data_IF_822366497871
#
_entry.id   IF_822366497871
#
_cell.length_a   1.000
_cell.length_b   1.000
_cell.length_c   1.000
_cell.angle_alpha   90.00
_cell.angle_beta   90.00
_cell.angle_gamma   90.00
#
_symmetry.space_group_name_H-M   'P 1'
#
loop_
_entity.id
_entity.type
_entity.pdbx_description
1 polymer ?
#
# COMPACT_ATOMS: atom_id res chain seq x y z
N UNK A 1 35.17 -33.20 -1.38
CA UNK A 1 33.41 -33.46 -2.37
C UNK A 1 32.24 -32.34 -1.44
N UNK A 2 31.62 -32.04 -2.28
CA UNK A 2 30.93 -30.97 -1.98
C UNK A 2 29.09 -31.43 -1.85
N UNK A 3 28.40 -31.05 -0.96
CA UNK A 3 26.85 -31.63 -1.01
C UNK A 3 26.10 -30.78 -1.78
N UNK A 4 25.18 -31.83 -2.34
CA UNK A 4 24.27 -31.30 -3.25
C UNK A 4 22.89 -31.43 -2.80
N UNK A 5 22.06 -30.36 -3.31
CA UNK A 5 20.30 -30.00 -2.80
C UNK A 5 19.65 -30.25 -4.16
N UNK A 6 18.44 -31.22 -4.03
CA UNK A 6 18.24 -31.60 -5.34
C UNK A 6 16.83 -30.95 -4.62
N UNK A 7 16.12 -30.63 -5.86
CA UNK A 7 14.80 -30.51 -5.99
C UNK A 7 13.80 -30.54 -6.96
N UNK A 8 12.52 -30.36 -6.88
CA UNK A 8 11.80 -30.88 -8.86
C UNK A 8 11.63 -29.74 -9.11
N UNK A 9 11.64 -28.33 -8.25
CA UNK A 9 11.15 -27.24 -9.73
C UNK A 9 11.67 -26.00 -8.15
N UNK A 10 11.61 -24.83 -8.83
CA UNK A 10 11.93 -23.28 -8.36
C UNK A 10 11.16 -23.19 -6.83
N UNK A 11 9.72 -23.88 -7.02
CA UNK A 11 9.01 -23.02 -5.92
C UNK A 11 8.76 -24.39 -4.89
N UNK A 12 9.75 -25.05 -4.55
CA UNK A 12 10.39 -25.63 -3.67
C UNK A 12 11.39 -24.85 -2.55
N UNK A 13 11.82 -24.12 -3.16
CA UNK A 13 12.42 -23.25 -2.55
C UNK A 13 11.89 -22.18 -1.85
N UNK A 14 10.86 -21.94 -1.98
CA UNK A 14 10.72 -21.02 -0.75
C UNK A 14 8.74 -20.40 -1.49
N UNK A 15 8.12 -19.74 -0.55
CA UNK A 15 6.96 -19.69 -0.45
C UNK A 15 6.35 -18.24 -1.53
N UNK A 16 7.43 -17.41 -1.72
CA UNK A 16 7.49 -16.02 -2.13
C UNK A 16 8.75 -15.55 -2.86
N UNK A 17 9.13 -14.77 -3.36
CA UNK A 17 10.24 -15.00 -4.55
C UNK A 17 11.45 -14.12 -3.82
N UNK A 18 11.22 -13.85 -2.48
CA UNK A 18 12.13 -12.89 -1.69
C UNK A 18 12.92 -14.66 -0.68
N UNK A 19 11.79 -15.51 -0.67
CA UNK A 19 12.06 -16.30 0.31
C UNK A 19 12.83 -17.72 -0.36
N UNK A 20 12.76 -17.02 -1.82
CA UNK A 20 13.74 -18.16 -3.24
C UNK A 20 14.89 -17.59 -3.23
N UNK A 21 14.70 -16.20 -3.10
CA UNK A 21 16.40 -15.28 -3.12
C UNK A 21 17.15 -15.86 -2.11
N UNK A 22 16.87 -15.54 -0.76
CA UNK A 22 17.75 -16.08 0.44
C UNK A 22 17.81 -17.58 0.40
N UNK A 23 17.24 -18.39 0.40
CA UNK A 23 17.85 -19.97 -0.33
C UNK A 23 18.35 -20.11 -1.16
N UNK A 24 18.26 -19.46 -2.30
CA UNK A 24 19.44 -19.82 -3.17
C UNK A 24 20.93 -19.34 -2.88
N UNK A 25 20.50 -17.69 -2.36
CA UNK A 25 21.85 -17.24 -1.71
C UNK A 25 22.70 -18.09 -0.49
N UNK A 26 21.71 -18.47 0.18
CA UNK A 26 22.37 -19.67 1.39
C UNK A 26 23.02 -20.83 0.90
N UNK A 27 22.81 -21.24 -0.43
CA UNK A 27 23.12 -22.34 -0.97
C UNK A 27 24.62 -21.96 -1.87
N UNK A 28 24.23 -20.95 -2.47
CA UNK A 28 25.52 -20.03 -2.82
C UNK A 28 26.84 -20.10 -1.55
N UNK A 29 26.68 -19.07 -0.56
CA UNK A 29 27.40 -19.16 0.48
C UNK A 29 27.95 -20.28 1.14
N UNK A 30 27.28 -21.67 1.35
CA UNK A 30 27.62 -22.64 1.52
C UNK A 30 28.24 -23.63 0.37
N UNK A 31 28.59 -23.18 -0.50
CA UNK A 31 29.46 -23.67 -1.89
C UNK A 31 28.37 -24.95 -2.23
N UNK A 32 27.17 -25.25 -1.83
CA UNK A 32 26.32 -26.43 -2.14
C UNK A 32 25.72 -26.64 -3.19
N UNK A 33 25.73 -27.50 -4.03
CA UNK A 33 25.88 -27.22 -6.01
C UNK A 33 23.72 -27.61 -5.79
N UNK A 34 23.15 -26.86 -6.06
CA UNK A 34 21.53 -26.51 -6.20
C UNK A 34 21.15 -27.27 -7.69
N UNK A 35 20.42 -27.87 -7.68
CA UNK A 35 19.76 -28.98 -8.62
C UNK A 35 18.41 -28.98 -8.68
N UNK A 36 17.85 -28.70 -10.01
CA UNK A 36 16.63 -28.51 -10.29
C UNK A 36 16.12 -29.75 -11.19
N UNK A 37 15.07 -30.08 -11.33
CA UNK A 37 14.94 -31.56 -12.02
C UNK A 37 14.23 -31.32 -12.99
N UNK A 38 13.38 -30.22 -12.99
CA UNK A 38 12.43 -29.61 -14.33
C UNK A 38 13.02 -29.01 -14.95
N UNK A 39 14.39 -28.37 -15.11
CA UNK A 39 15.12 -27.87 -15.81
C UNK A 39 16.08 -29.22 -16.73
N UNK A 40 15.32 -29.16 -18.37
CA UNK A 40 16.37 -29.75 -19.42
C UNK A 40 17.35 -29.92 -19.05
N UNK A 41 18.25 -28.84 -18.61
CA UNK A 41 19.93 -28.85 -19.35
C UNK A 41 20.35 -28.84 -17.78
N UNK A 42 20.02 -28.72 -17.02
CA UNK A 42 20.51 -28.75 -15.38
C UNK A 42 21.28 -30.23 -15.44
N UNK A 43 20.81 -31.18 -15.94
CA UNK A 43 21.96 -32.29 -15.73
C UNK A 43 23.42 -32.39 -16.43
N UNK A 44 23.56 -31.65 -17.73
CA UNK A 44 24.58 -31.11 -18.47
C UNK A 44 25.32 -30.13 -17.47
N UNK A 45 25.20 -29.01 -16.93
CA UNK A 45 26.10 -28.50 -16.04
C UNK A 45 26.89 -29.43 -14.74
N UNK A 46 26.03 -30.48 -14.45
CA UNK A 46 27.21 -31.49 -13.46
C UNK A 46 28.24 -31.67 -13.59
N UNK A 47 29.36 -30.99 -12.83
CA UNK A 47 30.51 -31.25 -12.82
C UNK A 47 31.30 -29.92 -13.66
N UNK A 48 30.70 -28.70 -13.81
CA UNK A 48 31.19 -27.30 -14.26
C UNK A 48 30.99 -26.84 -13.25
N UNK A 49 31.46 -26.25 -12.01
CA UNK A 49 31.25 -24.92 -11.18
C UNK A 49 31.03 -24.11 -12.04
N UNK A 50 31.90 -23.54 -12.92
CA UNK A 50 31.23 -22.28 -13.69
C UNK A 50 29.94 -21.80 -13.95
N UNK A 51 29.37 -23.36 -14.64
CA UNK A 51 27.57 -23.30 -15.33
C UNK A 51 26.69 -23.08 -13.64
N UNK A 52 27.04 -24.15 -12.78
CA UNK A 52 26.52 -23.76 -11.53
C UNK A 52 26.45 -22.64 -10.95
N UNK A 53 27.32 -21.96 -11.06
CA UNK A 53 27.50 -20.04 -10.39
C UNK A 53 26.45 -19.48 -11.61
N UNK A 54 27.10 -19.77 -12.83
CA UNK A 54 26.10 -18.94 -13.55
C UNK A 54 24.75 -18.81 -13.88
N UNK A 55 24.21 -19.96 -13.91
CA UNK A 55 22.34 -20.99 -13.22
C UNK A 55 21.98 -20.37 -12.21
N UNK A 56 22.62 -20.47 -11.14
CA UNK A 56 22.18 -19.74 -10.07
C UNK A 56 22.12 -18.30 -9.87
N UNK A 57 23.02 -17.45 -10.52
CA UNK A 57 22.77 -15.66 -11.12
C UNK A 57 21.72 -15.90 -11.81
N UNK A 58 21.92 -16.27 -12.70
CA UNK A 58 20.20 -16.17 -13.76
C UNK A 58 18.99 -16.39 -13.31
N UNK A 59 19.07 -17.55 -12.26
CA UNK A 59 17.82 -17.29 -11.77
C UNK A 59 17.34 -16.60 -10.60
N UNK A 60 18.31 -16.05 -9.94
CA UNK A 60 18.66 -14.49 -8.69
C UNK A 60 18.03 -13.42 -9.69
N UNK A 61 18.33 -13.50 -10.91
CA UNK A 61 17.79 -12.00 -12.12
C UNK A 61 16.53 -11.91 -12.55
N UNK A 62 16.05 -13.28 -12.94
CA UNK A 62 14.76 -13.67 -13.50
C UNK A 62 13.87 -13.28 -12.74
N UNK A 63 14.26 -13.67 -10.96
CA UNK A 63 13.10 -13.96 -10.00
C UNK A 63 13.44 -12.27 -9.75
N UNK A 64 14.43 -11.52 -9.48
CA UNK A 64 14.28 -10.34 -8.92
C UNK A 64 13.84 -9.43 -10.26
N UNK A 65 13.69 -9.42 -11.48
CA UNK A 65 13.00 -8.86 -12.26
C UNK A 65 11.19 -8.77 -12.46
N UNK A 66 10.88 -10.11 -12.03
CA UNK A 66 9.68 -10.29 -12.09
C UNK A 66 9.17 -9.88 -10.73
N UNK A 67 9.93 -10.09 -9.93
CA UNK A 67 9.60 -9.37 -8.19
C UNK A 67 8.87 -7.25 -8.71
N UNK A 68 10.09 -7.19 -9.37
CA UNK A 68 9.84 -5.70 -9.61
C UNK A 68 9.06 -5.46 -10.37
N UNK A 69 8.75 -6.22 -11.84
CA UNK A 69 7.84 -5.69 -12.69
C UNK A 69 6.11 -5.93 -11.67
N UNK A 70 5.95 -7.47 -10.73
CA UNK A 70 5.01 -7.08 -10.29
C UNK A 70 4.79 -6.04 -9.14
N UNK A 71 5.47 -5.60 -8.56
CA UNK A 71 5.59 -4.14 -7.88
C UNK A 71 4.97 -3.16 -8.89
N UNK A 72 5.58 -2.76 -10.09
CA UNK A 72 5.30 -1.78 -11.00
C UNK A 72 3.77 -1.62 -11.21
N UNK A 73 3.74 -3.20 -12.10
CA UNK A 73 2.12 -3.39 -12.03
C UNK A 73 0.86 -3.19 -11.03
N UNK A 74 1.20 -3.83 -9.83
CA UNK A 74 0.56 -3.05 -8.52
C UNK A 74 -0.28 -1.74 -8.61
N UNK A 75 1.26 -1.05 -9.06
CA UNK A 75 0.63 0.54 -8.53
C UNK A 75 0.63 0.87 -10.27
N UNK A 76 0.58 0.09 -11.27
CA UNK A 76 0.22 1.13 -12.70
C UNK A 76 -1.40 0.56 -12.18
N UNK A 77 -1.85 -0.60 -12.16
CA UNK A 77 -2.88 -0.71 -11.93
C UNK A 77 -4.10 0.13 -10.47
N UNK A 78 -3.38 0.22 -9.77
CA UNK A 78 -3.95 1.35 -8.90
C UNK A 78 -4.30 2.87 -9.55
N UNK A 79 -2.63 3.15 -9.96
CA UNK A 79 -3.25 4.72 -10.55
C UNK A 79 -4.39 4.71 -12.15
N UNK A 80 -4.22 3.38 -12.67
CA UNK A 80 -5.25 3.38 -13.66
C UNK A 80 -6.53 3.62 -13.01
N UNK A 81 -7.02 2.46 -12.32
CA UNK A 81 -8.67 2.98 -11.43
C UNK A 81 -8.58 3.61 -10.50
N UNK A 82 -7.39 4.48 -9.96
CA UNK A 82 -7.57 5.91 -9.45
C UNK A 82 -8.20 6.93 -10.98
N UNK A 83 -7.29 7.22 -12.02
CA UNK A 83 -7.94 7.88 -12.95
C UNK A 83 -9.51 7.62 -12.83
N UNK A 84 -9.73 6.26 -13.39
CA UNK A 84 -11.37 6.17 -13.83
C UNK A 84 -12.09 6.70 -12.74
N UNK A 85 -11.70 6.37 -11.39
CA UNK A 85 -12.42 6.81 -10.24
C UNK A 85 -12.52 8.47 -10.11
N UNK A 86 -11.54 9.07 -10.55
CA UNK A 86 -11.71 10.72 -10.65
C UNK A 86 -12.39 11.20 -12.13
N UNK A 87 -12.30 10.20 -12.94
CA UNK A 87 -13.04 10.67 -14.35
C UNK A 87 -14.75 10.48 -13.61
N UNK A 88 -15.02 9.73 -13.10
CA UNK A 88 -16.04 9.54 -12.48
C UNK A 88 -16.91 10.51 -11.29
N UNK A 89 -15.99 11.37 -10.82
CA UNK A 89 -16.28 12.06 -9.99
C UNK A 89 -15.95 11.34 -8.42
N UNK A 90 -15.69 9.88 -8.57
CA UNK A 90 -16.24 9.84 -7.24
C UNK A 90 -14.89 10.19 -5.86
N UNK A 91 -13.65 11.03 -6.11
CA UNK A 91 -12.92 11.66 -5.24
C UNK A 91 -13.83 12.82 -5.28
N UNK A 92 -15.07 13.29 -3.64
CA UNK A 92 -14.82 14.49 -3.33
C UNK A 92 -14.23 14.96 -2.42
N UNK A 93 -13.26 14.65 -1.84
CA UNK A 93 -12.30 15.21 -1.31
C UNK A 93 -12.74 15.02 0.47
N UNK A 94 -12.13 15.54 1.22
CA UNK A 94 -12.16 15.36 2.50
C UNK A 94 -14.54 15.56 2.57
N UNK A 95 -14.78 14.72 3.66
CA UNK A 95 -16.27 14.98 4.05
C UNK A 95 -16.07 16.11 5.05
N UNK A 96 -16.98 17.02 4.96
CA UNK A 96 -17.64 18.02 6.18
C UNK A 96 -16.94 17.58 7.42
N UNK A 97 -16.95 18.00 8.34
CA UNK A 97 -16.06 17.85 9.78
C UNK A 97 -17.15 17.86 10.42
N UNK A 98 -17.38 19.06 10.57
CA UNK A 98 -19.10 19.21 11.03
C UNK A 98 -19.94 19.40 10.71
N UNK A 99 -21.13 18.51 10.36
CA UNK A 99 -22.73 18.92 9.78
C UNK A 99 -23.60 18.01 10.56
N UNK A 100 -24.76 18.06 9.98
CA UNK A 100 -25.96 16.86 10.45
C UNK A 100 -25.43 15.72 10.31
N UNK A 101 -24.99 15.31 8.97
CA UNK A 101 -24.54 13.97 8.54
C UNK A 101 -22.89 13.62 8.64
N UNK A 102 -22.19 14.01 9.55
CA UNK A 102 -21.27 13.85 10.20
C UNK A 102 -20.65 12.97 10.48
N UNK A 103 -19.62 11.85 9.96
CA UNK A 103 -19.19 10.61 10.19
C UNK A 103 -19.04 10.19 12.11
N UNK A 104 -18.28 11.32 12.92
CA UNK A 104 -18.38 10.97 13.80
C UNK A 104 -19.67 11.82 14.84
N UNK A 105 -20.41 10.82 15.34
CA UNK A 105 -21.44 11.34 16.41
C UNK A 105 -21.26 12.56 17.83
N UNK A 106 -19.85 12.89 18.00
CA UNK A 106 -19.44 13.90 18.52
C UNK A 106 -19.67 15.27 17.61
N UNK A 107 -19.23 14.87 16.87
CA UNK A 107 -19.14 16.22 16.03
C UNK A 107 -20.35 16.92 15.50
N UNK A 108 -21.36 15.75 14.98
CA UNK A 108 -22.64 15.83 14.64
C UNK A 108 -23.47 17.36 16.24
N UNK A 109 -22.71 16.97 17.57
CA UNK A 109 -23.76 17.04 18.54
C UNK A 109 -23.00 18.91 18.36
N UNK A 110 -21.66 19.36 18.46
CA UNK A 110 -21.22 19.77 18.49
C UNK A 110 -21.50 21.10 17.18
N UNK A 111 -22.42 20.58 16.35
CA UNK A 111 -22.19 20.99 15.06
C UNK A 111 -24.15 21.65 15.07
N UNK A 112 -24.48 20.71 15.66
CA UNK A 112 -26.20 21.73 16.30
C UNK A 112 -26.08 22.14 17.14
N UNK A 113 -24.74 22.57 18.17
CA UNK A 113 -24.37 23.16 19.57
C UNK A 113 -24.39 24.75 18.69
N UNK A 114 -23.21 24.60 17.59
CA UNK A 114 -23.33 25.86 16.73
C UNK A 114 -24.37 26.43 16.59
N UNK A 115 -24.85 25.49 15.54
CA UNK A 115 -26.36 26.15 15.18
C UNK A 115 -27.16 26.58 15.99
N UNK A 116 -27.37 26.28 17.38
CA UNK A 116 -28.74 26.90 17.90
C UNK A 116 -27.44 27.94 18.79
N UNK A 117 -26.50 28.11 19.20
CA UNK A 117 -25.61 29.16 19.47
C UNK A 117 -25.57 30.46 18.67
N UNK A 118 -25.74 30.71 17.29
CA UNK A 118 -25.72 30.84 16.15
C UNK A 118 -27.15 31.57 16.18
N UNK A 119 -28.42 30.86 16.77
CA UNK A 119 -29.79 31.18 16.29
C UNK A 119 -30.08 32.36 17.34
N UNK A 120 -29.54 31.68 18.47
CA UNK A 120 -29.35 32.87 19.58
C UNK A 120 -28.74 34.31 19.85
N UNK A 121 -28.22 34.24 18.41
CA UNK A 121 -27.23 35.46 18.46
C UNK A 121 -25.97 35.92 18.77
N UNK A 122 -25.42 34.43 19.71
CA UNK A 122 -24.39 34.87 20.09
C UNK A 122 -23.06 35.26 19.63
N UNK A 123 -22.31 36.03 19.59
CA UNK A 123 -21.03 36.30 19.05
C UNK A 123 -19.75 34.64 18.87
N UNK A 124 -19.55 34.90 17.68
CA UNK A 124 -18.78 34.03 16.66
C UNK A 124 -17.43 33.54 17.55
N UNK A 125 -16.90 34.46 18.09
CA UNK A 125 -15.51 34.43 19.19
C UNK A 125 -16.02 33.41 20.50
N UNK A 126 -17.25 33.64 21.37
CA UNK A 126 -17.46 32.88 22.39
C UNK A 126 -18.06 31.38 21.59
N UNK A 127 -18.87 31.56 20.62
CA UNK A 127 -19.17 30.23 20.32
C UNK A 127 -17.40 29.27 19.90
N UNK A 128 -16.78 30.03 19.79
CA UNK A 128 -15.34 29.02 18.89
C UNK A 128 -14.96 28.13 20.48
N UNK A 129 -14.85 29.39 21.25
CA UNK A 129 -14.19 28.84 22.77
C UNK A 129 -15.13 28.30 23.27
N UNK A 130 -16.39 28.35 23.27
CA UNK A 130 -16.94 27.36 24.23
C UNK A 130 -16.72 25.50 23.36
N UNK A 131 -17.19 25.64 22.01
CA UNK A 131 -17.32 24.20 21.34
C UNK A 131 -16.14 23.70 21.20
N UNK A 132 -15.00 24.44 21.30
CA UNK A 132 -13.43 24.55 21.11
C UNK A 132 -13.17 24.30 19.80
N UNK A 133 -13.48 25.10 18.84
CA UNK A 133 -13.38 24.84 17.03
C UNK A 133 -13.25 26.46 16.88
N UNK A 134 -12.63 26.40 15.45
CA UNK A 134 -11.94 27.69 15.39
C UNK A 134 -12.73 28.44 14.40
N UNK A 135 -12.80 30.09 14.88
CA UNK A 135 -13.79 30.93 13.88
C UNK A 135 -14.12 30.65 12.89
N UNK A 136 -13.18 30.40 11.75
CA UNK A 136 -13.26 29.90 10.65
C UNK A 136 -14.44 28.80 10.08
N UNK A 137 -14.45 27.59 11.17
CA UNK A 137 -15.18 26.64 11.01
C UNK A 137 -16.92 27.18 11.39
N UNK A 138 -16.90 28.68 12.30
CA UNK A 138 -18.12 29.02 12.45
C UNK A 138 -18.49 30.08 11.45
N UNK A 139 -17.73 30.01 11.20
CA UNK A 139 -18.17 31.09 9.94
C UNK A 139 -18.67 30.45 8.53
N UNK A 140 -17.79 29.05 8.27
CA UNK A 140 -18.26 28.10 7.73
C UNK A 140 -19.80 27.66 7.20
N UNK A 141 -19.71 27.22 9.01
CA UNK A 141 -21.07 26.55 9.43
C UNK A 141 -22.56 27.96 9.30
N UNK A 142 -22.57 29.31 9.46
CA UNK A 142 -22.61 30.31 9.85
C UNK A 142 -22.89 30.34 7.88
N UNK A 143 -22.73 30.62 7.08
CA UNK A 143 -22.27 30.49 5.59
C UNK A 143 -23.33 29.56 4.96
N UNK A 144 -23.14 28.30 5.64
CA UNK A 144 -24.10 26.96 5.20
C UNK A 144 -25.19 26.64 5.26
N UNK A 145 -25.70 27.41 6.70
CA UNK A 145 -27.04 27.52 6.88
C UNK A 145 -27.54 29.14 6.23
N UNK A 146 -27.23 29.58 5.58
CA UNK A 146 -27.73 31.19 4.95
C UNK A 146 -28.36 31.58 5.97
N UNK A 147 -27.66 31.77 7.21
CA UNK A 147 -27.82 33.15 8.67
C UNK A 147 -27.19 34.17 7.97
N UNK A 148 -27.75 35.03 7.68
CA UNK A 148 -27.62 36.57 7.51
C UNK A 148 -28.29 37.40 8.69
N UNK A 149 -27.13 37.81 9.18
CA UNK A 149 -27.34 39.26 10.11
C UNK A 149 -25.74 39.63 10.18
#
# INVERSE_FOLDING_TARGET
MGDRFVVESIDRLGRNYDEIIETVNYLKEKDVQLMITSLPMMNEVIGNHLLDKFMKDLIIQILAMVSEQERNESKRRQAQGIQVAKDKGVYKGRPLLYSPNAKDPQKRVIYHRVVEMLEEGQAISKIAKEVNITRQTVYRIKNDKGLCW
#
